data_IF_801687042743
#
_entry.id   IF_801687042743
#
_cell.length_a   1.000
_cell.length_b   1.000
_cell.length_c   1.000
_cell.angle_alpha   90.00
_cell.angle_beta   90.00
_cell.angle_gamma   90.00
#
_symmetry.space_group_name_H-M   'P 1'
#
loop_
_entity.id
_entity.type
_entity.pdbx_description
1 polymer ?
#
# COMPACT_ATOMS: atom_id res chain seq x y z
N UNK A 1 -43.09 30.20 -7.19
CA UNK A 1 -43.10 30.74 -8.78
C UNK A 1 -41.92 31.44 -9.46
N UNK A 2 -41.65 30.50 -10.31
CA UNK A 2 -40.23 30.53 -10.81
C UNK A 2 -39.87 32.01 -11.55
N UNK A 3 -39.30 33.07 -11.18
CA UNK A 3 -39.13 34.01 -11.32
C UNK A 3 -37.93 34.36 -12.59
N UNK A 4 -36.97 33.70 -13.02
CA UNK A 4 -36.21 33.26 -14.07
C UNK A 4 -36.96 33.25 -15.16
N UNK A 5 -36.86 34.34 -15.98
CA UNK A 5 -37.65 34.30 -17.31
C UNK A 5 -36.71 33.76 -18.10
N UNK A 6 -36.83 32.37 -18.79
CA UNK A 6 -36.12 32.09 -20.08
C UNK A 6 -34.96 32.53 -20.94
N UNK A 7 -35.13 33.80 -21.56
CA UNK A 7 -34.14 35.08 -21.81
C UNK A 7 -33.46 35.47 -20.63
N UNK A 8 -33.43 35.01 -19.36
CA UNK A 8 -32.44 35.49 -18.17
C UNK A 8 -31.51 34.23 -17.83
N UNK A 9 -31.20 32.76 -18.55
CA UNK A 9 -30.07 31.78 -18.09
C UNK A 9 -29.22 32.16 -18.44
N UNK A 10 -28.35 33.31 -17.76
CA UNK A 10 -27.03 33.39 -18.02
C UNK A 10 -26.74 33.16 -16.48
N UNK A 11 -25.39 32.18 -16.46
CA UNK A 11 -24.52 32.10 -15.48
C UNK A 11 -24.72 32.98 -14.55
N UNK A 12 -24.06 34.25 -14.73
CA UNK A 12 -24.00 35.24 -14.20
C UNK A 12 -24.71 36.06 -13.36
N UNK A 13 -25.96 35.97 -13.41
CA UNK A 13 -27.09 36.52 -13.02
C UNK A 13 -27.67 35.30 -12.29
N UNK A 14 -27.80 34.17 -12.15
CA UNK A 14 -28.41 32.78 -11.82
C UNK A 14 -28.40 33.02 -10.34
N UNK A 15 -27.50 33.27 -9.77
CA UNK A 15 -27.39 33.31 -8.24
C UNK A 15 -28.03 34.71 -7.63
N UNK A 16 -28.28 35.59 -8.14
CA UNK A 16 -29.21 36.73 -7.90
C UNK A 16 -30.57 36.68 -7.87
N UNK A 17 -30.67 35.60 -9.05
CA UNK A 17 -32.34 35.42 -8.90
C UNK A 17 -32.44 34.19 -8.26
N UNK A 18 -31.66 33.66 -7.65
CA UNK A 18 -32.23 32.35 -6.89
C UNK A 18 -32.33 32.96 -5.31
N UNK A 19 -31.25 33.57 -5.24
CA UNK A 19 -31.28 34.84 -3.82
C UNK A 19 -32.57 35.55 -3.68
N UNK A 20 -33.12 36.14 -4.95
CA UNK A 20 -34.40 36.92 -4.83
C UNK A 20 -35.54 36.26 -4.61
N UNK A 21 -35.33 35.13 -5.06
CA UNK A 21 -36.52 34.02 -5.03
C UNK A 21 -36.85 33.23 -3.47
N UNK A 22 -35.55 33.01 -3.05
CA UNK A 22 -35.58 32.98 -1.18
C UNK A 22 -36.08 33.76 -0.08
N UNK A 23 -36.00 35.36 -0.98
CA UNK A 23 -36.81 35.48 0.12
C UNK A 23 -38.12 36.21 -0.15
N UNK A 24 -39.05 35.43 -1.33
CA UNK A 24 -40.14 35.08 -1.35
C UNK A 24 -40.86 33.88 -0.95
N UNK A 25 -39.70 32.95 -0.41
CA UNK A 25 -40.29 31.83 0.58
C UNK A 25 -41.73 31.65 1.29
N UNK A 26 -42.28 30.95 1.52
CA UNK A 26 -43.12 31.00 2.76
C UNK A 26 -42.06 30.00 4.02
N UNK A 27 -42.29 29.85 5.17
CA UNK A 27 -41.51 29.15 5.85
C UNK A 27 -41.33 27.70 5.79
N UNK A 28 -42.20 27.15 5.05
CA UNK A 28 -41.89 25.13 5.01
C UNK A 28 -41.35 25.05 3.76
N UNK A 29 -41.73 26.22 2.26
CA UNK A 29 -40.44 26.24 1.30
C UNK A 29 -38.67 26.23 1.28
N UNK A 30 -39.02 27.34 2.54
CA UNK A 30 -37.64 27.73 3.02
C UNK A 30 -36.92 26.14 4.06
N UNK A 31 -37.62 25.54 4.61
CA UNK A 31 -37.30 24.40 5.53
C UNK A 31 -37.02 23.11 4.58
N UNK A 32 -37.76 23.18 3.48
CA UNK A 32 -37.53 22.09 2.52
C UNK A 32 -36.31 22.14 1.91
N UNK A 33 -36.00 23.58 1.05
CA UNK A 33 -35.07 23.72 0.46
C UNK A 33 -33.64 23.64 1.62
N UNK A 34 -33.33 23.86 2.62
CA UNK A 34 -32.75 23.82 4.01
C UNK A 34 -32.27 21.88 4.16
N UNK A 35 -33.67 21.20 4.27
CA UNK A 35 -33.50 19.64 4.29
C UNK A 35 -32.43 19.65 3.01
N UNK A 36 -32.92 19.57 1.40
CA UNK A 36 -32.00 19.16 0.86
C UNK A 36 -30.84 20.10 0.28
N UNK A 37 -30.49 20.69 1.41
CA UNK A 37 -28.97 21.22 0.96
C UNK A 37 -28.00 20.17 2.01
N UNK A 38 -28.89 20.63 3.35
CA UNK A 38 -27.85 19.59 4.50
C UNK A 38 -28.07 17.92 4.09
N UNK A 39 -29.28 17.51 3.37
CA UNK A 39 -28.79 16.25 2.90
C UNK A 39 -27.97 15.97 1.58
N UNK A 40 -27.58 16.96 0.48
CA UNK A 40 -26.60 17.18 -0.63
C UNK A 40 -25.18 17.17 0.03
N UNK A 41 -25.28 18.10 1.12
CA UNK A 41 -24.36 18.46 1.95
C UNK A 41 -23.30 16.83 2.12
N UNK A 42 -23.92 16.31 3.24
CA UNK A 42 -23.75 14.80 3.97
C UNK A 42 -23.68 13.72 3.03
N UNK A 43 -24.26 14.02 1.52
CA UNK A 43 -23.55 12.82 1.19
C UNK A 43 -22.71 13.27 0.13
N UNK A 44 -22.34 14.18 0.00
CA UNK A 44 -21.07 14.98 -0.69
C UNK A 44 -19.65 14.67 0.36
N UNK A 45 -19.86 15.01 1.76
CA UNK A 45 -18.79 14.70 2.98
C UNK A 45 -18.54 13.53 2.57
N UNK A 46 -19.75 12.63 2.80
CA UNK A 46 -20.06 10.64 3.19
C UNK A 46 -18.97 10.20 2.01
N UNK A 47 -19.15 11.26 0.77
CA UNK A 47 -18.34 10.13 -0.35
C UNK A 47 -16.81 10.91 -0.12
N UNK A 48 -16.68 12.21 0.36
CA UNK A 48 -15.27 12.55 0.27
C UNK A 48 -14.39 12.14 1.39
N UNK A 49 -14.87 11.56 2.19
CA UNK A 49 -14.64 10.75 3.97
C UNK A 49 -14.56 9.54 3.24
N UNK A 50 -15.06 9.26 3.08
CA UNK A 50 -15.07 7.49 2.00
C UNK A 50 -13.88 7.08 1.40
N UNK A 51 -13.67 8.11 0.40
CA UNK A 51 -12.64 8.50 -0.67
C UNK A 51 -11.17 8.72 0.46
N UNK A 52 -11.51 9.35 1.28
CA UNK A 52 -10.00 9.73 1.69
C UNK A 52 -9.06 8.60 2.55
N UNK A 53 -10.80 8.21 3.59
CA UNK A 53 -10.37 6.96 3.98
C UNK A 53 -9.72 5.61 3.32
N UNK A 54 -10.38 5.49 2.04
CA UNK A 54 -9.70 4.10 1.47
C UNK A 54 -8.15 4.81 0.77
N UNK A 55 -8.05 6.00 0.54
CA UNK A 55 -6.93 6.49 -0.39
C UNK A 55 -5.90 6.13 1.12
N UNK A 56 -6.41 6.62 2.61
CA UNK A 56 -5.49 6.69 3.26
C UNK A 56 -5.10 4.76 3.92
N UNK A 57 -6.11 3.97 3.80
CA UNK A 57 -6.10 2.53 3.89
C UNK A 57 -5.21 2.22 2.83
N UNK A 58 -5.28 1.99 1.78
CA UNK A 58 -4.49 1.54 1.24
C UNK A 58 -2.72 1.91 0.59
N UNK A 59 -2.78 3.04 1.09
CA UNK A 59 -1.40 3.82 1.67
C UNK A 59 -0.78 3.07 2.55
N UNK A 60 -1.70 3.06 3.64
CA UNK A 60 -0.46 2.43 5.04
C UNK A 60 -0.79 0.87 4.63
N UNK A 61 -1.31 0.10 4.25
CA UNK A 61 -1.44 -1.36 3.48
C UNK A 61 -0.26 -1.61 2.64
N UNK A 62 -0.64 -0.95 1.19
CA UNK A 62 0.83 -0.99 0.66
C UNK A 62 2.12 -0.37 1.01
N UNK A 63 2.29 0.23 2.16
CA UNK A 63 4.10 0.69 2.83
C UNK A 63 4.32 -0.71 3.75
N UNK A 64 2.83 -0.98 4.35
CA UNK A 64 3.41 -2.10 5.19
C UNK A 64 3.91 -3.17 4.58
N UNK A 65 3.23 -4.38 3.63
CA UNK A 65 3.28 -5.02 2.44
C UNK A 65 4.70 -4.78 2.18
N UNK A 66 4.72 -3.30 1.58
CA UNK A 66 6.04 -3.33 0.69
C UNK A 66 7.53 -3.05 1.73
N UNK A 67 7.52 -2.99 2.90
CA UNK A 67 8.24 -2.87 4.09
C UNK A 67 8.65 -4.68 4.90
N UNK A 68 7.49 -5.29 4.57
CA UNK A 68 7.74 -6.31 4.95
C UNK A 68 8.40 -7.33 3.98
N UNK A 69 8.21 -7.47 2.54
CA UNK A 69 9.01 -7.58 1.63
C UNK A 69 10.00 -7.62 1.35
N UNK A 70 10.31 -6.19 1.34
CA UNK A 70 11.55 -5.94 1.20
C UNK A 70 12.79 -6.13 2.71
N UNK A 71 12.17 -6.11 3.65
CA UNK A 71 12.69 -6.81 4.87
C UNK A 71 12.92 -8.56 4.31
N UNK A 72 12.25 -9.05 4.17
CA UNK A 72 12.46 -10.46 3.67
C UNK A 72 13.44 -10.86 2.35
N UNK A 73 12.91 -10.05 1.80
CA UNK A 73 14.23 -10.37 0.41
C UNK A 73 16.03 -9.91 0.93
N UNK A 74 15.73 -8.70 1.30
CA UNK A 74 17.04 -7.79 2.40
C UNK A 74 17.30 -9.22 2.79
N UNK A 75 17.04 -9.47 3.87
CA UNK A 75 17.43 -10.59 5.65
C UNK A 75 18.23 -11.99 4.05
N UNK A 76 17.33 -12.18 3.10
CA UNK A 76 17.81 -13.71 2.39
C UNK A 76 18.89 -13.05 1.77
N UNK A 77 18.95 -12.27 0.81
CA UNK A 77 19.95 -11.74 -0.06
C UNK A 77 21.29 -11.25 0.81
N UNK A 78 21.13 -10.92 1.89
CA UNK A 78 22.47 -10.86 2.60
C UNK A 78 22.85 -12.17 3.00
N UNK A 79 21.88 -12.94 3.59
CA UNK A 79 22.58 -14.26 4.32
C UNK A 79 23.23 -14.55 3.06
N UNK A 80 22.66 -15.07 1.60
CA UNK A 80 23.15 -15.62 1.04
C UNK A 80 24.72 -15.11 0.14
N UNK A 81 24.57 -13.74 0.24
CA UNK A 81 26.30 -13.30 0.17
C UNK A 81 26.75 -13.26 1.16
N UNK A 82 26.74 -13.14 2.43
CA UNK A 82 27.52 -14.11 3.41
C UNK A 82 27.76 -15.22 3.66
N UNK A 83 26.94 -16.25 3.30
CA UNK A 83 27.31 -17.70 2.77
C UNK A 83 28.40 -18.15 1.92
N UNK A 84 28.21 -17.32 0.87
CA UNK A 84 28.82 -17.31 -0.67
C UNK A 84 30.22 -16.83 -0.05
N UNK A 85 30.31 -15.79 0.58
CA UNK A 85 31.61 -15.28 0.62
C UNK A 85 32.39 -16.31 1.66
N UNK A 86 31.80 -17.24 2.91
CA UNK A 86 32.62 -17.88 3.33
C UNK A 86 32.78 -18.96 3.19
N UNK A 87 31.92 -19.65 1.97
CA UNK A 87 32.10 -20.68 0.86
C UNK A 87 33.26 -20.41 0.26
N UNK A 88 33.22 -19.41 -0.32
CA UNK A 88 34.49 -19.27 -1.12
C UNK A 88 36.05 -19.08 -0.66
N UNK A 89 36.05 -18.66 0.86
CA UNK A 89 37.33 -18.11 1.40
C UNK A 89 37.41 -19.62 2.53
N UNK A 90 37.18 -20.52 2.60
CA UNK A 90 36.86 -21.79 3.42
C UNK A 90 37.35 -22.80 2.36
N UNK A 91 36.55 -22.58 1.38
CA UNK A 91 36.79 -23.79 0.28
C UNK A 91 36.44 -23.55 -1.51
N UNK A 92 36.80 -22.32 -1.67
CA UNK A 92 37.36 -22.20 -3.00
C UNK A 92 36.13 -22.56 -3.95
N UNK A 93 36.34 -22.76 -5.41
CA UNK A 93 35.41 -23.15 -6.61
C UNK A 93 34.44 -24.37 -6.01
N UNK A 94 35.31 -25.45 -4.80
CA UNK A 94 34.26 -26.67 -4.31
C UNK A 94 33.13 -26.04 -3.66
N UNK A 95 33.50 -25.13 -2.72
CA UNK A 95 31.94 -24.41 -2.02
C UNK A 95 31.29 -23.78 -2.30
N UNK A 96 31.58 -22.61 -3.55
CA UNK A 96 30.77 -21.61 -4.45
C UNK A 96 29.94 -22.45 -5.24
N UNK A 97 30.54 -23.84 -5.71
CA UNK A 97 29.30 -24.92 -6.28
C UNK A 97 28.04 -25.34 -5.55
N UNK A 98 28.28 -25.37 -4.02
CA UNK A 98 27.11 -25.59 -3.42
C UNK A 98 25.64 -24.44 -3.42
N UNK A 99 26.57 -22.76 -3.78
CA UNK A 99 25.52 -22.21 -4.07
C UNK A 99 24.39 -22.28 -4.83
N UNK A 100 24.40 -22.74 -6.26
CA UNK A 100 23.02 -23.45 -6.81
C UNK A 100 22.01 -24.06 -5.92
N UNK A 101 22.51 -24.78 -5.02
CA UNK A 101 21.81 -25.60 -4.12
C UNK A 101 20.99 -24.37 -2.66
N UNK A 102 21.99 -23.75 -2.16
CA UNK A 102 21.92 -22.76 -1.08
C UNK A 102 20.52 -22.04 -1.92
N UNK A 103 20.94 -21.41 -2.81
CA UNK A 103 20.01 -20.57 -3.14
C UNK A 103 18.39 -21.03 -3.54
N UNK A 104 18.58 -22.17 -3.51
CA UNK A 104 17.20 -23.10 -2.88
C UNK A 104 16.03 -23.44 -2.46
N UNK A 105 17.31 -23.17 -0.93
CA UNK A 105 16.75 -22.82 0.60
C UNK A 105 15.73 -21.24 0.59
N UNK A 106 14.63 -21.72 0.60
CA UNK A 106 13.25 -20.92 -0.08
C UNK A 106 13.22 -20.48 1.65
N UNK A 107 13.96 -20.54 2.78
CA UNK A 107 13.45 -19.89 3.61
C UNK A 107 14.62 -19.64 4.88
N UNK A 108 14.34 -18.22 5.64
CA UNK A 108 15.68 -17.73 6.44
C UNK A 108 16.04 -18.43 7.17
N UNK A 109 15.39 -19.29 8.00
CA UNK A 109 15.47 -20.61 8.95
C UNK A 109 16.18 -21.62 8.47
N UNK A 110 16.39 -22.05 6.69
CA UNK A 110 17.21 -22.96 6.26
C UNK A 110 18.55 -22.46 6.49
N UNK A 111 18.75 -20.95 5.98
CA UNK A 111 19.89 -20.54 5.33
C UNK A 111 21.00 -20.41 6.33
N UNK A 112 20.23 -19.47 7.65
CA UNK A 112 20.67 -19.86 8.92
C UNK A 112 21.37 -20.80 9.48
N UNK A 113 20.70 -22.55 9.59
CA UNK A 113 20.73 -23.57 9.82
C UNK A 113 22.42 -23.89 9.32
N UNK A 114 22.08 -23.35 7.28
CA UNK A 114 23.63 -23.72 6.97
C UNK A 114 24.44 -23.33 6.99
N UNK A 115 24.49 -21.49 7.30
CA UNK A 115 25.37 -21.07 8.03
C UNK A 115 25.93 -21.15 9.24
N UNK A 116 25.57 -21.43 10.10
CA UNK A 116 25.69 -22.40 11.27
C UNK A 116 26.77 -23.44 10.96
N UNK A 117 26.25 -24.28 10.17
CA UNK A 117 26.78 -25.41 9.80
C UNK A 117 28.32 -24.72 8.88
N UNK A 118 28.01 -23.87 8.42
CA UNK A 118 29.33 -23.09 7.17
C UNK A 118 30.17 -23.30 8.42
N UNK A 119 30.05 -22.14 9.00
CA UNK A 119 31.20 -21.94 10.20
C UNK A 119 31.68 -23.40 11.14
N UNK A 120 31.21 -24.27 11.84
CA UNK A 120 31.73 -25.13 12.02
C UNK A 120 32.79 -26.50 11.71
N UNK A 121 32.18 -26.66 10.15
CA UNK A 121 32.48 -27.29 9.47
C UNK A 121 33.63 -27.40 9.12
N UNK A 122 33.98 -28.73 8.75
CA UNK A 122 35.56 -29.13 7.94
C UNK A 122 36.52 -29.46 6.94
N UNK A 123 34.44 -29.88 6.52
CA UNK A 123 34.64 -30.17 4.72
C UNK A 123 33.49 -29.64 3.93
N UNK A 124 33.89 -29.55 2.53
CA UNK A 124 32.81 -29.33 1.72
C UNK A 124 31.50 -30.30 2.15
N UNK A 125 32.15 -31.78 1.88
CA UNK A 125 31.33 -33.15 1.91
C UNK A 125 30.42 -33.20 2.89
N UNK A 126 30.78 -32.62 4.23
CA UNK A 126 29.82 -32.02 5.51
C UNK A 126 28.47 -30.97 4.94
N UNK A 127 28.80 -30.23 4.16
CA UNK A 127 28.14 -29.05 3.50
C UNK A 127 26.99 -30.17 3.04
N UNK A 128 27.19 -30.91 1.74
CA UNK A 128 26.91 -31.64 0.95
C UNK A 128 25.59 -31.96 2.16
N UNK A 129 25.49 -33.09 2.72
CA UNK A 129 24.87 -33.87 3.91
C UNK A 129 23.58 -32.97 4.40
N UNK A 130 23.78 -31.38 4.28
CA UNK A 130 22.95 -30.66 4.96
C UNK A 130 21.59 -31.18 3.86
N UNK A 131 22.10 -30.95 2.34
CA UNK A 131 20.41 -31.07 1.44
C UNK A 131 20.61 -32.43 0.95
N UNK A 132 20.55 -33.74 2.20
CA UNK A 132 20.37 -34.83 1.77
C UNK A 132 18.94 -35.14 2.99
#
# INVERSE_FOLDING_TARGET
MQIMPASANFDEIRDAYEIATEMLWDKKELEVYEYWQMRSKDETWAFVEGKNEGKLEGKLEGKLEGLLEGQRKGKIEGLLEGIEMVLEVKYGDRGTALMGRVRGLATTEALERFKGLLKTSASVEELKRFFE
#
